data_IF_566638703897
#
_entry.id   IF_566638703897
#
_cell.length_a   1.000
_cell.length_b   1.000
_cell.length_c   1.000
_cell.angle_alpha   90.00
_cell.angle_beta   90.00
_cell.angle_gamma   90.00
#
_symmetry.space_group_name_H-M   'P 1'
#
loop_
_entity.id
_entity.type
_entity.pdbx_description
1 polymer ?
#
# COMPACT_ATOMS: atom_id res chain seq x y z
N UNK A 1 -5.71 8.64 -3.25
CA UNK A 1 -5.69 10.71 -2.75
C UNK A 1 -6.56 10.72 -2.55
N UNK A 2 -7.27 12.20 -3.14
CA UNK A 2 -8.18 12.70 -2.66
C UNK A 2 -9.73 12.24 -2.82
N UNK A 3 -10.33 13.01 -1.68
CA UNK A 3 -12.02 12.52 -1.86
C UNK A 3 -12.24 13.39 -2.36
N UNK A 4 -13.49 13.77 -3.68
CA UNK A 4 -14.02 14.53 -4.38
C UNK A 4 -15.53 15.13 -3.75
N UNK A 5 -16.21 16.44 -3.62
CA UNK A 5 -17.09 16.88 -2.85
C UNK A 5 -18.57 15.63 -3.81
N UNK A 6 -18.97 15.47 -3.18
CA UNK A 6 -19.88 14.54 -3.45
C UNK A 6 -20.09 13.04 -4.04
N UNK A 7 -18.43 12.76 -3.87
CA UNK A 7 -18.18 11.11 -4.23
C UNK A 7 -18.24 10.67 -2.71
N UNK A 8 -18.76 9.06 -3.27
CA UNK A 8 -18.43 8.12 -1.68
C UNK A 8 -17.42 7.48 -1.84
N UNK A 9 -16.69 7.62 -0.16
CA UNK A 9 -15.60 6.37 -0.04
C UNK A 9 -15.24 5.26 -1.21
N UNK A 10 -16.10 4.63 -1.44
CA UNK A 10 -16.23 3.27 -2.18
C UNK A 10 -15.71 4.68 -3.65
N UNK A 11 -17.05 4.87 -4.16
CA UNK A 11 -16.34 5.78 -5.75
C UNK A 11 -14.71 6.33 -5.45
N UNK A 12 -14.60 7.07 -4.94
CA UNK A 12 -12.91 7.64 -4.66
C UNK A 12 -12.37 6.42 -4.63
N UNK A 13 -12.46 5.61 -3.80
CA UNK A 13 -11.31 4.41 -3.59
C UNK A 13 -11.30 3.65 -5.12
N UNK A 14 -12.25 3.30 -5.90
CA UNK A 14 -12.43 2.79 -6.68
C UNK A 14 -11.69 3.52 -8.04
N UNK A 15 -11.66 4.89 -8.18
CA UNK A 15 -11.57 5.93 -9.11
C UNK A 15 -9.75 6.18 -8.92
N UNK A 16 -9.57 5.85 -7.90
CA UNK A 16 -7.89 6.18 -7.29
C UNK A 16 -7.38 4.86 -7.94
N UNK A 17 -7.98 4.07 -7.30
CA UNK A 17 -7.32 2.22 -8.10
C UNK A 17 -7.12 2.38 -9.10
N UNK A 18 -7.91 3.24 -10.12
CA UNK A 18 -7.84 2.93 -11.26
C UNK A 18 -7.10 4.06 -11.69
N UNK A 19 -7.14 5.67 -11.62
CA UNK A 19 -6.10 5.95 -12.24
C UNK A 19 -4.78 5.86 -11.91
N UNK A 20 -3.83 5.22 -10.53
CA UNK A 20 -2.94 4.48 -10.11
C UNK A 20 -2.29 3.49 -10.91
N UNK A 21 -3.43 1.98 -11.23
CA UNK A 21 -3.12 0.84 -11.66
C UNK A 21 -3.47 0.25 -12.87
N UNK A 22 -4.70 1.31 -13.04
CA UNK A 22 -5.54 0.93 -14.74
C UNK A 22 -6.67 -0.52 -14.53
N UNK A 23 -6.75 -0.77 -12.95
CA UNK A 23 -7.27 -2.16 -12.57
C UNK A 23 -9.14 -1.52 -12.19
N UNK A 24 -9.98 -2.06 -12.86
CA UNK A 24 -11.62 -2.04 -12.53
C UNK A 24 -12.13 -3.20 -11.70
N UNK A 25 -12.35 -2.95 -10.26
CA UNK A 25 -13.23 -3.85 -9.61
C UNK A 25 -14.63 -3.57 -9.46
N UNK A 26 -15.39 -4.38 -9.94
CA UNK A 26 -16.54 -4.59 -9.87
C UNK A 26 -16.70 -4.83 -7.71
N UNK A 27 -17.34 -3.70 -6.83
CA UNK A 27 -17.76 -4.12 -5.85
C UNK A 27 -18.99 -5.16 -5.05
N UNK A 28 -18.26 -6.14 -4.36
CA UNK A 28 -19.42 -6.90 -4.06
C UNK A 28 -20.35 -6.32 -3.17
N UNK A 29 -21.53 -7.17 -3.32
CA UNK A 29 -22.72 -6.55 -2.56
C UNK A 29 -22.13 -6.52 -0.77
N UNK A 30 -22.18 -4.96 -0.74
CA UNK A 30 -21.68 -4.90 1.17
C UNK A 30 -20.59 -4.45 0.87
N UNK A 31 -19.75 -3.90 0.01
CA UNK A 31 -18.37 -3.68 0.25
C UNK A 31 -18.53 -2.06 0.02
N UNK A 32 -17.74 -1.03 0.75
CA UNK A 32 -16.79 -1.07 0.85
C UNK A 32 -16.65 -1.40 3.01
N UNK A 33 -15.31 -2.32 2.88
CA UNK A 33 -15.15 -2.39 4.40
C UNK A 33 -13.78 -1.95 4.82
N UNK A 34 -14.44 -0.40 5.85
CA UNK A 34 -13.26 0.16 5.98
C UNK A 34 -12.42 -0.66 7.24
N UNK A 35 -11.00 -0.40 6.72
CA UNK A 35 -10.09 -0.76 7.68
C UNK A 35 -10.10 0.10 8.40
N UNK A 36 -9.52 1.11 8.60
CA UNK A 36 -9.21 2.40 9.48
C UNK A 36 -9.09 3.39 9.53
N UNK A 37 -9.13 4.46 10.39
CA UNK A 37 -8.47 5.72 9.86
C UNK A 37 -6.64 5.55 10.47
N UNK A 38 -6.40 6.57 9.62
CA UNK A 38 -5.23 7.10 9.93
C UNK A 38 -4.86 8.99 9.68
N UNK A 39 -4.44 9.18 11.11
CA UNK A 39 -4.19 10.94 11.07
C UNK A 39 -2.73 10.96 10.23
N UNK A 40 -2.44 11.58 8.76
CA UNK A 40 -1.61 12.15 8.40
C UNK A 40 -0.70 13.75 7.82
N UNK A 41 0.12 13.74 9.19
CA UNK A 41 0.84 14.68 8.34
C UNK A 41 1.63 15.07 7.15
N UNK A 42 2.40 15.98 6.70
CA UNK A 42 3.21 16.78 6.28
C UNK A 42 4.21 17.69 6.36
N UNK A 43 5.25 17.48 6.48
CA UNK A 43 6.43 16.64 6.70
C UNK A 43 5.57 15.73 8.45
N UNK A 44 6.11 14.36 8.22
CA UNK A 44 5.64 13.61 8.87
C UNK A 44 6.11 13.60 10.16
N UNK A 45 7.17 14.47 10.97
CA UNK A 45 8.43 14.46 11.82
C UNK A 45 8.61 15.88 12.13
N UNK A 46 8.02 16.76 13.09
CA UNK A 46 8.68 17.72 13.33
C UNK A 46 10.14 18.80 13.37
N UNK A 47 11.15 17.45 13.07
CA UNK A 47 12.64 17.49 12.94
C UNK A 47 12.61 17.70 11.12
N UNK A 48 11.54 17.84 10.58
CA UNK A 48 12.11 18.16 9.09
C UNK A 48 10.69 19.22 8.81
N UNK A 49 10.31 19.97 9.74
CA UNK A 49 9.70 21.04 9.73
C UNK A 49 8.30 20.93 10.11
N UNK A 50 7.71 22.29 10.39
CA UNK A 50 6.30 22.38 10.35
C UNK A 50 5.52 21.52 9.71
N UNK A 51 4.45 21.27 10.31
CA UNK A 51 2.78 20.23 9.57
C UNK A 51 2.50 21.81 8.03
N UNK A 52 2.63 20.85 6.90
CA UNK A 52 1.79 22.07 5.93
C UNK A 52 0.44 21.54 5.18
N UNK A 53 0.20 20.28 5.59
CA UNK A 53 -0.82 19.40 5.10
C UNK A 53 -1.23 18.39 6.65
N UNK A 54 -2.62 18.33 6.68
CA UNK A 54 -2.82 17.48 7.60
C UNK A 54 -4.29 16.26 6.68
N UNK A 55 -4.27 15.31 6.77
CA UNK A 55 -5.65 14.74 6.65
C UNK A 55 -5.85 13.54 7.59
N UNK A 56 -6.99 13.22 7.33
CA UNK A 56 -7.37 11.88 8.18
C UNK A 56 -7.45 10.96 6.87
N UNK A 57 -7.10 9.79 6.41
CA UNK A 57 -6.85 8.66 5.61
C UNK A 57 -7.78 7.84 6.04
N UNK A 58 -8.92 7.40 5.02
CA UNK A 58 -9.63 6.41 5.11
C UNK A 58 -9.00 4.98 4.38
N UNK A 59 -8.71 3.92 5.29
CA UNK A 59 -8.40 2.74 4.15
C UNK A 59 -9.05 1.60 4.23
N UNK A 60 -9.87 1.51 3.23
CA UNK A 60 -10.54 0.38 2.56
C UNK A 60 -9.92 -1.29 1.92
N UNK A 61 -10.52 -1.89 2.65
CA UNK A 61 -10.52 -3.53 2.29
C UNK A 61 -11.28 -3.83 0.56
N UNK A 62 -10.82 -3.97 -0.09
CA UNK A 62 -11.60 -4.00 -1.44
C UNK A 62 -10.78 -5.60 -1.64
N UNK A 63 -12.32 -6.75 -2.00
CA UNK A 63 -12.31 -8.26 -2.32
C UNK A 63 -12.33 -8.29 -4.12
N UNK A 64 -11.45 -8.83 -4.36
CA UNK A 64 -11.77 -9.74 -6.08
C UNK A 64 -11.95 -10.72 -6.18
N UNK A 65 -12.63 -11.30 -6.69
CA UNK A 65 -12.92 -12.79 -7.09
C UNK A 65 -12.55 -13.38 -8.32
N UNK A 66 -11.47 -12.22 -9.05
CA UNK A 66 -9.97 -12.53 -9.92
C UNK A 66 -8.65 -12.97 -9.01
N UNK A 67 -8.44 -13.89 -9.51
CA UNK A 67 -6.34 -14.14 -9.16
C UNK A 67 -5.49 -13.00 -8.97
N UNK A 68 -4.60 -13.07 -8.74
CA UNK A 68 -3.61 -12.10 -8.56
C UNK A 68 -3.12 -12.21 -9.99
N UNK A 69 -3.10 -13.62 -10.52
CA UNK A 69 -2.40 -13.13 -12.07
C UNK A 69 -3.28 -12.89 -13.07
N UNK A 70 -4.58 -12.67 -12.91
CA UNK A 70 -6.01 -12.27 -13.81
C UNK A 70 -5.83 -10.70 -13.77
N UNK A 71 -5.35 -9.90 -12.39
CA UNK A 71 -5.19 -8.53 -12.06
C UNK A 71 -3.91 -8.53 -12.40
N UNK A 72 -2.57 -9.16 -12.40
CA UNK A 72 -1.31 -8.73 -13.41
C UNK A 72 -1.70 -8.20 -14.09
N UNK A 73 -2.10 -9.54 -15.30
CA UNK A 73 -2.27 -9.26 -16.58
C UNK A 73 -3.57 -8.12 -16.93
N UNK A 74 -4.08 -8.08 -16.65
CA UNK A 74 -4.80 -6.33 -15.96
C UNK A 74 -3.99 -5.36 -15.81
N UNK A 75 -3.01 -5.28 -15.19
CA UNK A 75 -2.41 -3.71 -14.75
C UNK A 75 -2.66 -3.12 -16.13
N UNK A 76 -2.03 -1.97 -15.71
CA UNK A 76 -2.01 -0.31 -16.89
C UNK A 76 -1.66 0.51 -15.81
N UNK A 77 -0.50 0.65 -14.92
CA UNK A 77 -0.16 1.71 -14.00
C UNK A 77 -0.11 2.83 -14.83
N UNK A 78 -0.25 3.84 -14.43
CA UNK A 78 0.08 5.27 -14.78
C UNK A 78 1.48 5.66 -14.74
N UNK A 79 2.41 5.85 -15.08
CA UNK A 79 3.79 6.20 -14.91
C UNK A 79 4.00 7.81 -14.70
N UNK A 80 2.72 8.46 -14.66
CA UNK A 80 3.06 10.05 -13.80
C UNK A 80 2.57 9.63 -12.28
N UNK A 81 2.26 8.79 -11.73
CA UNK A 81 1.65 8.41 -10.51
C UNK A 81 2.49 7.13 -9.81
N UNK A 82 3.15 6.43 -10.75
CA UNK A 82 3.58 5.73 -9.95
C UNK A 82 4.87 4.83 -10.50
N UNK A 83 6.00 4.41 -10.16
CA UNK A 83 7.26 3.47 -10.65
C UNK A 83 7.13 2.19 -10.23
N UNK A 84 6.83 1.89 -9.27
CA UNK A 84 6.43 0.01 -9.45
C UNK A 84 5.22 -0.26 -8.69
N UNK A 85 5.18 -1.99 -9.13
CA UNK A 85 3.55 -2.43 -8.47
C UNK A 85 4.20 -3.87 -7.85
N UNK A 86 3.84 -3.86 -6.76
CA UNK A 86 3.92 -5.24 -5.78
C UNK A 86 2.35 -5.83 -5.40
N UNK A 87 2.70 -7.61 -5.42
CA UNK A 87 1.40 -7.95 -4.77
C UNK A 87 2.34 -8.10 -3.50
N UNK A 88 1.89 -8.10 -2.26
CA UNK A 88 2.58 -8.34 -1.50
C UNK A 88 2.14 -10.18 -0.42
N UNK A 89 2.25 -10.95 -0.35
CA UNK A 89 1.65 -11.90 0.26
C UNK A 89 1.53 -11.61 1.98
N UNK A 90 1.10 -12.45 2.52
CA UNK A 90 0.63 -12.40 4.11
C UNK A 90 1.89 -12.89 4.43
N UNK A 91 2.85 -13.59 4.52
CA UNK A 91 4.05 -14.02 4.77
C UNK A 91 5.08 -12.16 4.76
N UNK A 92 5.42 -11.93 4.19
CA UNK A 92 5.94 -10.42 4.02
C UNK A 92 5.75 -9.41 4.47
N UNK A 93 4.39 -9.37 4.24
CA UNK A 93 3.45 -8.08 5.17
C UNK A 93 3.38 -8.54 6.80
N UNK A 94 3.28 -9.67 7.50
CA UNK A 94 3.77 -10.20 8.88
C UNK A 94 4.84 -9.91 9.25
N UNK A 95 5.76 -10.66 8.39
CA UNK A 95 7.26 -9.79 8.73
C UNK A 95 7.90 -8.22 8.67
N UNK A 96 6.95 -7.39 7.80
CA UNK A 96 7.28 -6.45 7.53
C UNK A 96 6.37 -5.64 8.97
N UNK A 97 5.37 -6.43 9.46
CA UNK A 97 4.87 -5.58 10.66
C UNK A 97 5.60 -6.55 11.96
N UNK A 98 5.77 -7.46 12.31
CA UNK A 98 6.76 -7.79 13.13
C UNK A 98 8.41 -7.02 13.11
N UNK A 99 9.07 -6.79 12.23
CA UNK A 99 9.96 -6.00 12.27
C UNK A 99 9.74 -4.67 12.63
N UNK A 100 8.70 -3.76 12.16
CA UNK A 100 8.04 -2.44 13.41
C UNK A 100 8.05 -2.81 14.72
N UNK A 101 7.19 -3.88 15.16
CA UNK A 101 6.96 -3.95 16.46
C UNK A 101 8.02 -4.31 17.12
N UNK A 102 9.06 -4.71 16.65
CA UNK A 102 11.02 -4.34 17.36
C UNK A 102 10.87 -5.99 17.35
N UNK A 103 10.07 -6.90 16.70
CA UNK A 103 10.70 -8.49 17.09
C UNK A 103 11.53 -8.50 15.48
N UNK A 104 12.24 -9.92 15.81
CA UNK A 104 12.96 -10.28 14.67
C UNK A 104 12.04 -10.87 13.72
N UNK A 105 12.08 -10.13 12.25
CA UNK A 105 11.35 -11.30 11.17
C UNK A 105 12.03 -12.52 11.15
N UNK A 106 11.00 -13.42 11.52
CA UNK A 106 10.97 -15.03 11.16
C UNK A 106 11.67 -14.66 9.49
N UNK A 107 13.20 -16.01 10.17
CA UNK A 107 14.33 -16.11 9.08
C UNK A 107 13.97 -16.76 7.75
N UNK A 108 12.67 -16.60 7.20
CA UNK A 108 11.98 -16.89 6.26
C UNK A 108 12.12 -16.21 5.02
N UNK A 109 12.56 -14.93 5.24
CA UNK A 109 12.43 -13.47 4.05
C UNK A 109 13.55 -13.45 3.06
N UNK A 110 13.38 -13.86 1.75
CA UNK A 110 14.46 -13.48 0.66
C UNK A 110 14.90 -12.38 1.05
N UNK A 111 16.29 -12.28 0.62
CA UNK A 111 16.77 -10.49 0.87
C UNK A 111 16.25 -9.57 -0.50
N UNK A 112 15.55 -10.13 -1.05
CA UNK A 112 15.09 -9.03 -2.63
C UNK A 112 13.37 -9.68 -2.44
N UNK A 113 13.04 -8.55 -2.67
CA UNK A 113 11.36 -9.01 -3.46
C UNK A 113 11.13 -8.72 -4.92
N UNK A 114 10.39 -9.20 -5.57
CA UNK A 114 10.22 -9.56 -6.79
C UNK A 114 8.59 -7.95 -6.99
N UNK A 115 9.08 -7.18 -7.94
CA UNK A 115 8.31 -6.22 -8.09
C UNK A 115 8.18 -5.77 -9.64
N UNK A 116 6.65 -5.35 -10.50
CA UNK A 116 6.82 -4.27 -11.89
C UNK A 116 7.55 -3.07 -11.70
N UNK A 117 8.53 -2.91 -12.20
CA UNK A 117 8.93 -1.83 -12.11
C UNK A 117 7.87 -1.36 -13.58
N UNK A 118 7.62 0.00 -13.12
CA UNK A 118 6.94 1.17 -14.64
C UNK A 118 7.51 1.65 -15.54
N UNK A 119 8.05 1.82 -16.69
CA UNK A 119 9.04 2.30 -17.38
C UNK A 119 8.03 3.88 -17.88
N UNK A 120 8.60 5.03 -18.41
CA UNK A 120 8.15 6.08 -18.87
C UNK A 120 6.90 6.31 -19.53
N UNK A 121 6.83 5.34 -20.55
CA UNK A 121 5.72 4.81 -21.49
C UNK A 121 4.49 3.89 -20.44
N UNK A 122 4.52 3.41 -19.39
CA UNK A 122 3.46 2.39 -18.63
C UNK A 122 3.80 0.99 -18.67
N UNK A 123 4.81 0.60 -19.13
CA UNK A 123 5.69 -1.11 -19.59
C UNK A 123 5.41 -1.45 -17.81
N UNK A 124 5.25 -2.72 -18.23
CA UNK A 124 5.38 -3.34 -16.56
C UNK A 124 6.72 -4.26 -17.63
N UNK A 125 7.93 -4.28 -16.63
CA UNK A 125 8.98 -5.39 -16.36
C UNK A 125 9.76 -5.78 -15.37
N UNK A 126 10.12 -7.04 -15.30
CA UNK A 126 10.18 -7.57 -13.72
C UNK A 126 11.68 -7.28 -13.21
N UNK A 127 11.68 -6.06 -11.80
CA UNK A 127 12.59 -6.22 -11.11
C UNK A 127 12.62 -6.34 -9.30
N UNK A 128 13.37 -6.28 -9.07
CA UNK A 128 13.69 -6.50 -7.99
C UNK A 128 14.51 -5.57 -6.99
N UNK A 129 13.80 -5.23 -5.46
CA UNK A 129 13.86 -4.56 -4.36
C UNK A 129 14.20 -5.12 -3.35
N UNK A 130 15.19 -4.48 -2.40
CA UNK A 130 15.94 -5.11 -1.68
C UNK A 130 15.17 -5.25 -0.68
N UNK A 131 14.98 -6.45 0.49
CA UNK A 131 14.00 -6.32 1.54
C UNK A 131 14.24 -5.17 2.45
N UNK A 132 15.48 -4.34 2.88
CA UNK A 132 15.63 -3.19 3.51
C UNK A 132 14.40 -2.13 3.06
N UNK A 133 13.91 -2.42 2.26
CA UNK A 133 13.31 -0.81 1.35
C UNK A 133 12.04 -1.38 1.98
N UNK A 134 11.76 -2.30 1.95
CA UNK A 134 9.96 -2.83 3.06
C UNK A 134 10.45 -2.34 4.45
N UNK A 135 11.84 -2.48 4.90
CA UNK A 135 11.46 -2.58 6.49
C UNK A 135 12.39 -1.37 7.17
N UNK A 136 12.32 -0.64 6.13
CA UNK A 136 13.43 0.80 6.61
C UNK A 136 11.90 1.80 7.00
N UNK A 137 12.55 3.15 7.78
CA UNK A 137 11.56 3.83 8.56
C UNK A 137 11.96 5.30 7.86
N UNK A 138 10.82 6.15 8.02
CA UNK A 138 11.14 7.46 7.62
C UNK A 138 12.20 8.36 8.41
N UNK A 139 13.77 8.77 7.64
CA UNK A 139 14.64 8.91 8.23
C UNK A 139 13.96 10.52 9.28
N UNK A 140 14.84 10.43 10.37
CA UNK A 140 14.56 11.99 11.55
C UNK A 140 15.07 13.14 10.61
N UNK A 141 16.11 12.80 10.06
CA UNK A 141 16.98 13.86 9.23
C UNK A 141 17.41 13.75 7.77
N UNK A 142 17.61 14.16 7.26
CA UNK A 142 18.56 14.04 6.01
C UNK A 142 17.26 14.00 4.29
N UNK A 143 18.01 13.48 3.45
CA UNK A 143 16.93 12.71 2.13
C UNK A 143 15.73 12.14 2.73
N UNK A 144 14.98 12.11 2.16
CA UNK A 144 13.76 10.80 1.99
C UNK A 144 14.19 9.59 1.40
N UNK A 145 13.72 8.70 1.73
CA UNK A 145 14.14 7.27 1.52
C UNK A 145 12.82 6.38 1.04
N UNK A 146 12.76 5.61 -0.09
CA UNK A 146 11.98 4.33 -0.48
C UNK A 146 12.04 3.78 0.77
N UNK A 147 10.27 3.65 0.81
CA UNK A 147 10.09 2.82 1.78
C UNK A 147 8.83 2.41 2.23
N UNK A 148 7.97 1.39 2.51
CA UNK A 148 6.87 1.50 3.05
C UNK A 148 6.41 2.65 4.27
N UNK A 149 4.93 3.43 3.84
CA UNK A 149 4.71 4.64 4.49
C UNK A 149 4.08 3.98 6.18
N UNK A 150 4.41 4.82 7.13
CA UNK A 150 4.13 4.84 8.56
C UNK A 150 1.99 3.93 8.08
N UNK A 151 1.32 4.95 7.45
CA UNK A 151 -0.15 4.87 7.43
C UNK A 151 -0.23 3.29 6.82
N UNK A 152 0.56 3.32 5.70
CA UNK A 152 0.77 2.03 5.01
C UNK A 152 0.38 0.79 5.93
N UNK A 153 1.71 0.99 6.75
CA UNK A 153 1.94 -0.09 7.64
C UNK A 153 1.50 -0.69 8.73
N UNK A 154 0.39 0.71 9.35
CA UNK A 154 -0.50 0.42 10.11
C UNK A 154 -1.98 -0.19 9.43
N UNK A 155 -2.58 -0.14 8.02
CA UNK A 155 -3.21 -0.66 7.34
C UNK A 155 -3.32 -1.97 7.27
N UNK A 156 -2.03 -2.55 6.64
CA UNK A 156 -1.44 -3.85 6.48
C UNK A 156 -1.44 -4.30 7.92
N UNK A 157 -1.50 -3.86 9.10
CA UNK A 157 -1.68 -4.44 10.79
C UNK A 157 -3.11 -4.67 10.86
N UNK A 158 -3.57 -3.82 10.36
CA UNK A 158 -5.26 -3.95 9.88
C UNK A 158 -5.74 -5.10 9.42
N UNK A 159 -4.99 -5.25 8.26
CA UNK A 159 -5.80 -6.41 7.17
C UNK A 159 -4.98 -7.60 7.89
N UNK A 160 -3.98 -7.86 8.61
CA UNK A 160 -3.15 -9.01 9.30
C UNK A 160 -4.52 -9.46 9.93
N UNK A 161 -4.67 -9.00 11.08
CA UNK A 161 -5.95 -8.91 11.78
C UNK A 161 -7.66 -9.00 11.25
N UNK A 162 -7.88 -8.68 10.63
CA UNK A 162 -9.33 -9.12 9.49
C UNK A 162 -8.90 -10.44 9.18
N UNK A 163 -7.47 -10.95 8.77
CA UNK A 163 -7.68 -12.72 8.32
C UNK A 163 -8.02 -13.54 9.25
N UNK A 164 -7.07 -12.99 10.60
CA UNK A 164 -7.51 -14.55 11.52
C UNK A 164 -8.95 -14.15 12.22
N UNK A 165 -9.67 -13.00 11.94
CA UNK A 165 -11.58 -13.11 12.63
C UNK A 165 -12.32 -13.52 11.08
N UNK A 166 -11.63 -13.79 10.37
CA UNK A 166 -12.13 -14.29 9.24
C UNK A 166 -11.69 -16.49 8.77
N UNK A 167 -10.85 -16.46 9.87
CA UNK A 167 -10.83 -17.97 9.82
C UNK A 167 -12.43 -18.92 10.92
N UNK A 168 -12.87 -19.64 10.40
CA UNK A 168 -13.71 -20.47 11.79
C UNK A 168 -13.15 -21.29 12.46
#
# INVERSE_FOLDING_TARGET
>A
GHLDPDETLLDAGLRELREETGLKLEPEEGSPNILGLWESVFPALLSRGLPQRHHIVVFLLLHSPLSHLELQASLSPSPAEVSACLWADRRLISAMVSHQDGENPAPVLQRSVSVSQVSADGALSDSSLPLEVFLSRAPVSGPDVERVSTGTMFALKLWLRSLETSDP
#
